data_IF_635162839187
#
_entry.id   IF_635162839187
#
_cell.length_a   1.000
_cell.length_b   1.000
_cell.length_c   1.000
_cell.angle_alpha   90.00
_cell.angle_beta   90.00
_cell.angle_gamma   90.00
#
_symmetry.space_group_name_H-M   'P 1'
#
loop_
_entity.id
_entity.type
_entity.pdbx_description
1 polymer ?
#
# COMPACT_ATOMS: atom_id res chain seq x y z
N UNK A 1 -16.70 -23.01 52.03
CA UNK A 1 -17.52 -22.60 50.66
C UNK A 1 -15.92 -22.86 49.83
N UNK A 2 -15.76 -23.99 49.06
CA UNK A 2 -14.47 -23.71 48.02
C UNK A 2 -15.00 -22.84 46.86
N UNK A 3 -13.78 -21.87 47.16
CA UNK A 3 -13.38 -20.77 45.74
C UNK A 3 -13.73 -21.56 44.60
N UNK A 4 -14.38 -21.27 43.59
CA UNK A 4 -14.56 -21.79 42.24
C UNK A 4 -13.36 -21.53 41.96
N UNK A 5 -12.11 -21.71 41.72
CA UNK A 5 -10.99 -21.41 40.64
C UNK A 5 -11.41 -21.11 38.91
N UNK A 6 -11.47 -19.70 39.03
CA UNK A 6 -11.73 -19.25 37.50
C UNK A 6 -11.22 -20.26 36.57
N UNK A 7 -11.66 -21.13 35.33
CA UNK A 7 -11.05 -21.73 34.66
C UNK A 7 -10.08 -20.82 33.98
N UNK A 8 -8.67 -20.30 34.58
CA UNK A 8 -7.40 -19.64 33.97
C UNK A 8 -6.28 -20.56 33.23
N UNK A 9 -6.37 -19.72 32.17
CA UNK A 9 -4.59 -19.78 31.80
C UNK A 9 -4.01 -21.17 31.45
N UNK A 10 -4.76 -22.21 30.81
CA UNK A 10 -4.13 -23.32 30.25
C UNK A 10 -3.24 -22.58 29.31
N UNK A 11 -1.88 -22.67 28.79
CA UNK A 11 -1.05 -22.02 27.81
C UNK A 11 -2.20 -22.73 26.57
N UNK A 12 -2.02 -21.63 25.82
CA UNK A 12 -2.96 -21.69 24.04
C UNK A 12 -1.63 -22.29 23.19
N UNK A 13 -2.19 -23.61 22.45
CA UNK A 13 -1.33 -23.90 21.82
C UNK A 13 -1.10 -23.11 20.68
N UNK A 14 0.37 -23.85 19.88
CA UNK A 14 -0.09 -23.11 18.59
C UNK A 14 -1.11 -23.15 17.60
N UNK A 15 -1.19 -24.26 17.84
CA UNK A 15 -2.32 -24.47 16.70
C UNK A 15 -3.57 -23.72 17.36
N UNK A 16 -4.36 -23.69 18.14
CA UNK A 16 -5.11 -23.24 18.88
C UNK A 16 -4.76 -21.34 18.93
N UNK A 17 -3.55 -21.15 19.01
CA UNK A 17 -3.52 -19.54 18.47
C UNK A 17 -3.66 -19.42 17.05
N UNK A 18 -3.07 -19.99 15.87
CA UNK A 18 -3.09 -19.93 14.37
C UNK A 18 -4.73 -19.80 13.96
N UNK A 19 -5.33 -20.66 14.92
CA UNK A 19 -7.14 -20.74 14.41
C UNK A 19 -7.76 -19.93 14.99
N UNK A 20 -7.19 -18.73 16.06
CA UNK A 20 -8.24 -17.62 16.25
C UNK A 20 -8.04 -16.53 15.48
N UNK A 21 -9.07 -16.21 14.98
CA UNK A 21 -9.18 -14.90 13.89
C UNK A 21 -8.63 -13.93 14.50
N UNK A 22 -7.32 -13.10 13.91
CA UNK A 22 -6.89 -11.63 14.41
C UNK A 22 -7.04 -10.72 12.92
N UNK A 23 -7.24 -9.89 12.85
CA UNK A 23 -7.46 -8.96 11.72
C UNK A 23 -6.21 -7.91 12.23
N UNK A 24 -5.88 -7.18 10.80
CA UNK A 24 -5.05 -5.91 11.02
C UNK A 24 -5.68 -4.62 11.50
N UNK A 25 -5.58 -4.47 12.42
CA UNK A 25 -6.48 -3.24 13.02
C UNK A 25 -6.20 -1.88 12.27
N UNK A 26 -4.90 -1.26 12.37
CA UNK A 26 -4.48 -0.36 11.20
C UNK A 26 -3.16 -0.25 10.84
N UNK A 27 -2.95 0.86 9.70
CA UNK A 27 -1.62 1.19 9.39
C UNK A 27 -1.61 2.66 9.65
N UNK A 28 -0.09 2.84 10.46
CA UNK A 28 0.41 4.66 10.41
C UNK A 28 0.78 4.58 9.00
N UNK A 29 1.11 5.83 8.39
CA UNK A 29 1.60 6.45 7.60
C UNK A 29 1.69 8.27 7.72
N UNK A 30 2.87 8.69 7.36
CA UNK A 30 2.71 10.00 7.84
C UNK A 30 3.37 10.67 6.48
N UNK A 31 2.81 11.94 6.16
CA UNK A 31 3.22 13.03 5.26
C UNK A 31 3.76 14.30 5.66
N UNK A 32 4.13 14.98 4.76
CA UNK A 32 5.21 15.94 5.04
C UNK A 32 4.60 17.39 5.66
N UNK A 33 5.03 17.77 5.98
CA UNK A 33 4.07 19.67 6.73
C UNK A 33 3.67 19.93 5.91
N UNK A 34 2.42 20.45 5.72
CA UNK A 34 2.00 21.52 4.61
C UNK A 34 1.55 20.72 3.44
N UNK A 35 1.92 19.40 3.68
CA UNK A 35 1.49 18.42 2.20
C UNK A 35 -0.15 17.62 2.14
N UNK A 36 -0.32 17.86 3.59
CA UNK A 36 -1.87 17.25 3.68
C UNK A 36 -3.09 16.89 2.79
N UNK A 37 -2.85 18.03 1.75
CA UNK A 37 -4.06 17.98 0.87
C UNK A 37 -3.47 17.01 -0.36
N UNK A 38 -2.25 17.06 -0.85
CA UNK A 38 -1.81 15.86 -1.84
C UNK A 38 -1.58 14.46 -0.90
N UNK A 39 -1.58 14.38 0.00
CA UNK A 39 -1.57 12.76 0.76
C UNK A 39 -2.78 12.38 0.60
N UNK A 40 -4.13 13.25 1.45
CA UNK A 40 -5.63 13.13 1.38
C UNK A 40 -6.28 13.07 0.18
N UNK A 41 -5.85 13.44 -1.18
CA UNK A 41 -6.18 13.53 -2.13
C UNK A 41 -5.71 11.95 -2.94
N UNK A 42 -4.52 11.73 -2.93
CA UNK A 42 -4.20 10.45 -3.01
C UNK A 42 -4.67 9.24 -2.66
N UNK A 43 -5.44 8.59 -1.42
CA UNK A 43 -6.26 7.72 -1.03
C UNK A 43 -7.50 8.33 -1.54
N UNK A 44 -7.93 9.25 -1.60
CA UNK A 44 -9.42 9.49 -2.90
C UNK A 44 -9.58 9.24 -3.56
N UNK A 45 -8.41 8.95 -4.62
CA UNK A 45 -8.38 8.86 -5.82
C UNK A 45 -8.76 7.02 -6.43
N UNK A 46 -8.02 6.39 -4.94
CA UNK A 46 -8.37 5.23 -4.56
C UNK A 46 -9.72 4.91 -4.35
N UNK A 47 -10.29 5.78 -3.68
CA UNK A 47 -11.63 5.71 -3.61
C UNK A 47 -12.14 5.47 -1.87
N UNK A 48 -11.27 5.93 -1.16
CA UNK A 48 -11.13 6.25 -0.06
C UNK A 48 -11.74 7.21 0.58
N UNK A 49 -12.75 7.73 1.45
CA UNK A 49 -13.24 8.38 2.57
C UNK A 49 -12.57 8.55 3.59
N UNK A 50 -12.61 9.58 4.07
CA UNK A 50 -11.25 10.17 4.86
C UNK A 50 -11.97 11.28 5.89
N UNK A 51 -11.49 10.53 7.12
CA UNK A 51 -12.25 11.90 8.30
C UNK A 51 -11.03 12.49 8.90
N UNK A 52 -11.39 13.74 9.12
CA UNK A 52 -10.31 14.34 10.09
C UNK A 52 -10.99 14.67 11.05
N UNK A 53 -9.74 14.75 12.13
CA UNK A 53 -9.83 14.92 13.73
C UNK A 53 -8.82 15.62 13.98
N UNK A 54 -8.86 16.58 15.12
CA UNK A 54 -7.56 17.30 15.79
C UNK A 54 -7.28 16.91 16.54
N UNK A 55 -5.76 17.14 16.67
CA UNK A 55 -4.46 16.32 17.11
C UNK A 55 -4.16 17.38 18.06
N UNK A 56 -4.06 16.71 19.35
CA UNK A 56 -3.58 17.52 20.37
C UNK A 56 -2.50 17.78 20.80
N UNK A 57 -1.37 17.12 19.91
CA UNK A 57 -0.02 16.30 19.37
C UNK A 57 0.81 16.89 18.62
N UNK A 58 -0.28 18.09 17.80
CA UNK A 58 0.47 18.15 16.58
C UNK A 58 -0.57 19.31 16.19
N UNK A 59 0.28 20.17 15.11
CA UNK A 59 -0.46 21.53 14.55
C UNK A 59 -1.10 20.82 13.13
N UNK A 60 -1.44 19.59 12.63
CA UNK A 60 -1.73 19.18 11.45
C UNK A 60 -2.55 17.96 12.37
N UNK A 61 -3.63 17.63 11.25
CA UNK A 61 -4.63 16.63 11.93
C UNK A 61 -4.62 15.54 11.70
N UNK A 62 -5.06 14.45 12.58
CA UNK A 62 -4.89 13.05 12.25
C UNK A 62 -5.88 12.33 11.06
N UNK A 63 -5.98 12.14 10.03
CA UNK A 63 -6.54 11.19 9.04
C UNK A 63 -6.95 9.94 8.89
N UNK A 64 -8.25 9.84 9.40
CA UNK A 64 -8.75 8.10 9.06
C UNK A 64 -8.82 7.91 7.85
N UNK A 65 -8.42 7.66 7.17
CA UNK A 65 -8.55 6.69 5.48
C UNK A 65 -9.41 5.59 5.65
N UNK A 66 -10.32 5.03 5.17
CA UNK A 66 -11.07 4.15 5.19
C UNK A 66 -11.51 3.62 3.28
N UNK A 67 -10.52 2.73 2.75
CA UNK A 67 -10.58 2.31 1.54
C UNK A 67 -11.86 1.27 0.83
N UNK A 68 -12.92 0.61 2.07
CA UNK A 68 -13.91 0.11 1.86
C UNK A 68 -14.94 0.87 2.60
N UNK A 69 -16.24 1.29 1.56
CA UNK A 69 -17.28 2.56 1.42
C UNK A 69 -18.32 1.82 3.10
N UNK A 70 -17.19 1.23 3.81
CA UNK A 70 -17.71 1.00 5.16
C UNK A 70 -17.30 2.14 6.15
N UNK A 71 -18.39 3.03 7.18
CA UNK A 71 -18.09 3.96 7.25
C UNK A 71 -16.72 4.03 8.67
N UNK A 72 -15.91 5.38 8.56
CA UNK A 72 -14.54 5.35 9.33
C UNK A 72 -14.77 5.13 10.36
N UNK A 73 -16.18 4.72 11.17
CA UNK A 73 -16.29 4.46 12.37
C UNK A 73 -15.71 2.88 12.81
N UNK A 74 -15.08 1.84 11.94
CA UNK A 74 -14.89 0.83 11.97
C UNK A 74 -13.44 0.64 12.70
N UNK A 75 -13.15 0.23 13.35
CA UNK A 75 -11.58 -0.02 13.75
C UNK A 75 -10.84 -1.12 13.41
N UNK A 76 -10.89 -1.53 12.49
CA UNK A 76 -10.31 -2.22 11.81
C UNK A 76 -10.21 -1.71 9.84
N UNK A 77 -8.86 -2.36 9.23
CA UNK A 77 -8.70 -2.22 8.09
C UNK A 77 -9.06 -0.22 7.60
N UNK A 78 -8.07 0.49 8.65
CA UNK A 78 -8.15 1.91 8.27
C UNK A 78 -6.63 2.20 8.38
N UNK A 79 -5.94 3.08 7.56
CA UNK A 79 -5.24 3.56 7.58
C UNK A 79 -5.22 5.48 8.64
N UNK A 80 -4.24 5.42 9.63
CA UNK A 80 -3.81 6.55 10.13
C UNK A 80 -2.76 7.28 9.18
N UNK A 81 -3.20 8.75 9.17
CA UNK A 81 -2.12 9.65 7.75
C UNK A 81 -2.11 10.74 8.75
N UNK A 82 -1.00 11.14 9.29
CA UNK A 82 -0.54 12.20 9.77
C UNK A 82 0.49 13.17 9.64
N UNK A 83 0.90 14.40 10.02
CA UNK A 83 2.04 15.16 9.61
C UNK A 83 3.29 14.53 10.71
N UNK A 84 4.70 13.94 9.47
CA UNK A 84 5.91 14.09 10.51
C UNK A 84 6.19 14.58 11.19
N UNK A 85 6.20 14.14 12.58
CA UNK A 85 6.96 14.99 13.71
C UNK A 85 7.77 15.70 13.40
N UNK A 86 8.47 16.80 13.89
CA UNK A 86 9.56 17.75 13.71
C UNK A 86 10.85 16.43 14.10
N UNK A 87 11.02 15.87 15.34
CA UNK A 87 12.12 15.44 15.28
C UNK A 87 12.47 14.30 14.61
N UNK A 88 11.36 13.74 13.76
CA UNK A 88 11.31 12.56 12.65
C UNK A 88 11.61 13.90 11.33
N UNK A 89 11.31 14.69 11.15
CA UNK A 89 11.69 15.28 9.94
C UNK A 89 13.03 16.03 9.51
N UNK A 90 13.74 16.33 11.20
CA UNK A 90 15.31 16.56 11.34
C UNK A 90 16.31 15.43 11.68
N UNK A 91 16.01 14.11 11.68
CA UNK A 91 16.46 13.44 11.43
C UNK A 91 16.63 12.86 10.19
N UNK A 92 15.44 12.70 9.76
CA UNK A 92 15.71 12.64 7.92
C UNK A 92 16.35 13.49 7.11
N UNK A 93 16.32 14.97 7.69
CA UNK A 93 16.95 16.01 6.47
C UNK A 93 18.65 15.80 7.47
N UNK A 94 18.90 15.17 8.14
CA UNK A 94 20.60 15.11 8.81
C UNK A 94 20.97 13.82 7.93
N UNK A 95 19.95 12.90 7.87
CA UNK A 95 20.57 11.44 7.03
C UNK A 95 20.73 11.69 5.70
N UNK A 96 20.04 12.22 4.47
CA UNK A 96 19.75 13.33 3.95
C UNK A 96 20.91 13.66 3.35
N UNK A 97 20.95 14.74 4.27
CA UNK A 97 22.40 15.67 3.93
C UNK A 97 23.93 14.78 4.24
N UNK A 98 24.01 13.67 5.00
CA UNK A 98 25.29 13.12 5.75
C UNK A 98 25.18 12.23 4.29
N UNK A 99 24.42 11.76 3.57
CA UNK A 99 24.21 10.80 2.65
C UNK A 99 24.14 11.38 1.40
N UNK A 100 24.48 12.83 1.32
CA UNK A 100 23.97 13.63 0.10
C UNK A 100 22.65 13.18 -0.91
N UNK A 101 21.53 12.85 -0.41
CA UNK A 101 20.30 11.80 -0.92
C UNK A 101 19.86 13.27 -1.76
N UNK A 102 19.56 12.73 -3.10
CA UNK A 102 19.05 13.63 -4.20
C UNK A 102 19.97 14.67 -4.87
N UNK A 103 21.63 14.18 -4.57
CA UNK A 103 22.61 14.95 -5.27
C UNK A 103 23.41 14.38 -6.20
N UNK A 104 24.38 14.63 -7.02
CA UNK A 104 25.04 14.38 -8.11
C UNK A 104 26.26 13.70 -6.94
N UNK A 105 26.40 14.37 -5.72
CA UNK A 105 27.43 13.60 -5.06
C UNK A 105 27.16 11.87 -4.07
N UNK A 106 25.79 11.80 -4.21
CA UNK A 106 24.85 11.11 -3.35
C UNK A 106 26.01 9.59 -2.96
N UNK A 107 25.47 9.10 -1.95
CA UNK A 107 26.48 8.19 -1.43
C UNK A 107 26.09 6.74 -2.33
N UNK A 108 27.76 5.48 -2.85
CA UNK A 108 26.72 4.88 -3.52
C UNK A 108 25.97 3.93 -2.86
N UNK A 109 25.89 3.80 -1.91
CA UNK A 109 25.03 2.83 -1.32
C UNK A 109 23.48 3.13 -1.48
N UNK A 110 23.15 4.37 -1.37
CA UNK A 110 21.84 4.97 -1.79
C UNK A 110 21.52 4.55 -3.07
N UNK A 111 22.41 5.15 -3.93
CA UNK A 111 22.02 4.74 -5.27
C UNK A 111 21.79 3.17 -5.64
N UNK A 112 22.71 2.39 -5.15
CA UNK A 112 22.50 0.46 -5.41
C UNK A 112 21.02 0.25 -4.27
N UNK A 113 20.57 0.98 -3.56
CA UNK A 113 19.26 0.58 -2.72
C UNK A 113 18.25 1.45 -3.85
N UNK A 114 18.34 2.19 -4.33
CA UNK A 114 17.13 3.08 -5.30
C UNK A 114 17.15 1.96 -6.28
N UNK A 115 18.61 1.13 -6.71
CA UNK A 115 18.74 0.56 -8.11
C UNK A 115 17.77 -0.81 -8.03
N UNK A 116 18.12 -1.38 -6.67
CA UNK A 116 17.22 -2.68 -6.18
C UNK A 116 15.98 -2.48 -5.98
N UNK A 117 15.93 -1.19 -5.50
CA UNK A 117 13.94 -0.60 -5.55
C UNK A 117 13.44 -0.82 -6.97
N UNK A 118 13.64 -0.22 -7.70
CA UNK A 118 13.35 -0.06 -8.84
C UNK A 118 13.10 -1.14 -9.79
N UNK A 119 14.10 -1.97 -9.99
CA UNK A 119 14.19 -3.56 -10.18
C UNK A 119 12.89 -4.42 -9.22
N UNK A 120 13.22 -4.48 -7.86
CA UNK A 120 12.23 -5.35 -7.24
C UNK A 120 11.79 -4.91 -6.52
N UNK A 121 10.46 -3.71 -6.75
CA UNK A 121 9.15 -3.31 -5.85
C UNK A 121 8.98 -3.71 -4.63
N UNK A 122 9.06 -5.25 -4.36
CA UNK A 122 8.94 -5.71 -3.21
C UNK A 122 10.01 -5.64 -2.12
N UNK A 123 10.85 -5.26 -2.64
CA UNK A 123 12.30 -4.92 -1.49
C UNK A 123 12.38 -4.48 -0.45
N UNK A 124 11.45 -3.52 -0.45
CA UNK A 124 11.45 -2.42 0.94
C UNK A 124 9.68 -2.79 0.94
N UNK A 125 9.49 -1.44 2.35
CA UNK A 125 8.45 -1.20 3.10
C UNK A 125 7.24 -0.93 1.72
N UNK A 126 6.24 -1.76 1.86
CA UNK A 126 5.25 -1.31 0.96
C UNK A 126 3.62 -1.88 1.65
N UNK A 127 2.96 -1.64 1.40
CA UNK A 127 1.31 -2.34 1.63
C UNK A 127 0.53 -2.38 0.73
N UNK A 128 -0.57 -3.46 0.52
CA UNK A 128 -1.45 -3.92 -0.55
C UNK A 128 -2.80 -3.60 0.30
N UNK A 129 -4.03 -3.16 -1.11
CA UNK A 129 -4.67 -2.89 -1.08
C UNK A 129 -5.81 -3.88 -1.92
N UNK A 130 -6.40 -4.32 -1.53
CA UNK A 130 -7.04 -5.78 -2.17
C UNK A 130 -8.49 -4.79 -3.06
N UNK A 131 -8.41 -4.80 -4.00
CA UNK A 131 -9.93 -4.63 -4.56
C UNK A 131 -11.26 -5.59 -4.86
N UNK A 132 -12.45 -5.44 -4.54
CA UNK A 132 -13.42 -6.29 -4.77
C UNK A 132 -14.04 -6.33 -6.04
N UNK A 133 -13.59 -4.94 -6.84
CA UNK A 133 -13.68 -5.25 -8.16
C UNK A 133 -12.57 -4.80 -8.98
N UNK A 134 -12.26 -5.06 -10.05
CA UNK A 134 -11.04 -5.08 -11.18
C UNK A 134 -11.67 -4.08 -11.93
N UNK A 135 -12.96 -3.91 -12.36
CA UNK A 135 -13.72 -2.66 -13.00
C UNK A 135 -13.21 -1.47 -12.42
N UNK A 136 -13.36 -0.97 -10.72
CA UNK A 136 -12.68 -0.34 -9.77
C UNK A 136 -11.07 -0.27 -9.74
N UNK A 137 -10.23 -1.32 -9.68
CA UNK A 137 -9.33 -1.15 -10.04
C UNK A 137 -8.48 -0.07 -11.26
N UNK A 138 -8.86 -0.44 -11.74
CA UNK A 138 -8.69 0.04 -13.54
C UNK A 138 -9.09 1.15 -13.39
N UNK A 139 -10.54 1.95 -13.06
CA UNK A 139 -10.82 3.28 -12.79
C UNK A 139 -9.98 3.76 -11.95
N UNK A 140 -9.54 3.70 -10.72
CA UNK A 140 -8.42 4.30 -9.65
C UNK A 140 -7.55 4.22 -10.69
N UNK A 141 -6.59 3.20 -11.35
CA UNK A 141 -5.74 3.66 -12.25
C UNK A 141 -5.78 5.10 -12.87
N UNK A 142 -6.72 4.63 -13.93
CA UNK A 142 -7.65 5.97 -14.73
C UNK A 142 -7.32 7.28 -13.97
N UNK A 143 -8.36 7.46 -12.97
CA UNK A 143 -8.12 8.47 -11.94
C UNK A 143 -6.73 8.82 -11.68
N UNK A 144 -5.93 8.10 -11.06
CA UNK A 144 -4.34 8.54 -10.68
C UNK A 144 -3.67 9.11 -12.13
N UNK A 145 -3.82 8.23 -12.92
CA UNK A 145 -3.14 8.69 -14.88
C UNK A 145 -3.91 10.15 -14.87
N UNK A 146 -4.73 10.43 -14.54
CA UNK A 146 -5.73 11.89 -14.89
C UNK A 146 -5.03 12.55 -14.26
N UNK A 147 -4.93 12.71 -13.06
CA UNK A 147 -4.41 13.44 -12.06
C UNK A 147 -3.23 14.26 -12.15
N UNK A 148 -1.92 12.49 -12.27
CA UNK A 148 -0.76 13.34 -12.56
C UNK A 148 -0.42 14.06 -13.93
N UNK A 149 -1.34 14.06 -15.17
CA UNK A 149 -1.22 14.71 -15.97
C UNK A 149 -1.30 16.51 -16.02
N UNK A 150 -2.85 16.08 -15.43
CA UNK A 150 -3.66 17.85 -14.84
C UNK A 150 -2.50 18.17 -13.79
N UNK A 151 -2.54 17.95 -13.25
CA UNK A 151 -1.68 18.83 -11.54
C UNK A 151 -0.44 18.20 -11.71
N UNK A 152 0.71 19.05 -11.98
CA UNK A 152 2.39 18.55 -12.09
C UNK A 152 2.78 18.73 -10.75
N UNK A 153 2.52 19.38 -10.01
CA UNK A 153 2.70 19.25 -8.31
C UNK A 153 2.38 17.96 -7.43
N UNK A 154 0.95 17.55 -7.80
CA UNK A 154 0.75 16.00 -7.76
C UNK A 154 1.45 14.86 -8.74
N UNK A 155 2.24 15.21 -9.92
CA UNK A 155 2.42 13.96 -10.48
C UNK A 155 3.91 14.26 -9.80
N UNK A 156 4.21 15.13 -9.78
CA UNK A 156 5.78 15.20 -9.33
C UNK A 156 6.27 14.31 -7.84
N UNK A 157 4.87 14.06 -7.29
CA UNK A 157 4.72 12.91 -6.14
C UNK A 157 4.74 11.60 -6.53
N UNK A 158 4.21 11.23 -7.62
CA UNK A 158 4.48 9.78 -7.97
C UNK A 158 5.46 9.56 -8.56
N UNK A 159 6.10 8.74 -8.29
CA UNK A 159 7.63 8.25 -8.68
C UNK A 159 7.92 7.55 -9.90
N UNK A 160 6.67 6.55 -9.51
CA UNK A 160 6.74 4.80 -10.62
C UNK A 160 4.91 5.05 -10.21
N UNK A 161 4.73 4.26 -11.45
CA UNK A 161 3.29 3.35 -11.48
C UNK A 161 2.92 2.55 -12.31
N UNK A 162 3.94 1.29 -11.93
CA UNK A 162 3.67 0.25 -12.80
C UNK A 162 2.58 -0.82 -12.54
N UNK A 163 2.02 -1.02 -14.09
CA UNK A 163 1.04 -1.96 -13.82
C UNK A 163 1.61 -3.26 -14.39
N UNK A 164 1.02 -4.44 -13.66
CA UNK A 164 1.02 -5.93 -13.96
C UNK A 164 -0.27 -6.51 -14.16
N UNK A 165 -0.04 -7.61 -15.30
CA UNK A 165 -1.32 -8.55 -15.47
C UNK A 165 -1.23 -9.93 -14.81
N UNK A 166 -2.73 -10.06 -14.74
CA UNK A 166 -2.49 -11.37 -14.16
C UNK A 166 -2.49 -12.71 -15.09
N UNK A 167 -1.82 -13.55 -14.96
CA UNK A 167 -1.75 -14.57 -16.04
C UNK A 167 -2.41 -15.87 -14.91
N UNK A 168 -3.41 -16.51 -15.84
CA UNK A 168 -4.21 -17.75 -15.33
C UNK A 168 -3.55 -18.80 -14.76
N UNK A 169 -3.88 -19.79 -14.69
CA UNK A 169 -3.26 -21.47 -14.87
C UNK A 169 -3.49 -21.99 -15.99
N UNK A 170 -2.86 -22.77 -15.95
CA UNK A 170 -2.60 -23.77 -17.41
C UNK A 170 -4.37 -23.94 -18.52
N UNK A 171 -4.78 -23.17 -19.06
CA UNK A 171 -6.37 -23.84 -19.68
C UNK A 171 -7.44 -22.64 -18.98
N UNK A 172 -6.65 -22.02 -18.55
CA UNK A 172 -8.11 -20.27 -17.64
C UNK A 172 -7.99 -19.17 -18.96
N UNK A 173 -8.26 -19.49 -19.77
CA UNK A 173 -8.83 -18.48 -21.04
C UNK A 173 -9.69 -17.39 -20.33
N UNK A 174 -10.94 -17.26 -19.51
CA UNK A 174 -11.22 -16.47 -19.01
C UNK A 174 -10.59 -15.45 -18.31
N UNK A 175 -8.91 -15.33 -17.81
CA UNK A 175 -8.35 -14.40 -17.25
C UNK A 175 -7.46 -13.61 -18.12
N UNK A 176 -7.36 -14.83 -19.31
CA UNK A 176 -6.70 -13.85 -20.06
C UNK A 176 -7.45 -13.31 -21.33
N UNK A 177 -8.32 -13.86 -21.70
CA UNK A 177 -9.05 -12.74 -22.19
C UNK A 177 -9.95 -11.31 -21.49
N UNK A 178 -9.76 -11.71 -20.39
CA UNK A 178 -10.04 -9.89 -19.74
C UNK A 178 -8.98 -9.40 -19.24
N UNK A 179 -7.74 -9.89 -19.33
CA UNK A 179 -6.51 -9.05 -19.55
C UNK A 179 -6.37 -8.64 -20.84
N UNK A 180 -6.22 -9.31 -21.92
CA UNK A 180 -6.34 -8.66 -23.01
C UNK A 180 -7.78 -7.64 -23.74
N UNK A 181 -8.80 -7.76 -23.07
CA UNK A 181 -9.25 -6.77 -23.46
C UNK A 181 -9.35 -5.57 -22.36
N UNK A 182 -8.43 -5.71 -21.32
CA UNK A 182 -8.01 -4.67 -20.24
C UNK A 182 -7.74 -3.02 -20.96
N UNK A 183 -8.22 -2.35 -20.64
CA UNK A 183 -7.36 -0.85 -20.94
C UNK A 183 -6.30 -0.70 -20.06
N UNK A 184 -5.72 -1.30 -18.96
CA UNK A 184 -5.02 -0.61 -18.20
C UNK A 184 -3.77 -1.81 -18.58
N UNK A 185 -4.46 -3.28 -18.67
CA UNK A 185 -3.34 -4.62 -18.14
C UNK A 185 -3.22 -5.20 -19.53
N UNK A 186 -3.66 -4.48 -20.55
CA UNK A 186 -3.25 -5.86 -21.99
C UNK A 186 -2.03 -5.39 -22.32
N UNK A 187 -1.29 -4.67 -22.50
CA UNK A 187 0.12 -4.59 -22.74
C UNK A 187 1.00 -4.80 -21.46
N UNK A 188 0.63 -5.08 -20.26
CA UNK A 188 1.06 -5.43 -19.12
C UNK A 188 2.35 -6.30 -18.73
N UNK A 189 3.34 -6.00 -18.32
CA UNK A 189 3.65 -7.63 -17.85
C UNK A 189 3.38 -8.08 -16.73
N UNK A 190 3.69 -9.52 -16.45
CA UNK A 190 2.99 -10.97 -15.86
C UNK A 190 3.19 -10.30 -13.88
N UNK A 191 2.40 -10.02 -13.35
CA UNK A 191 2.53 -9.99 -11.88
C UNK A 191 2.88 -11.11 -11.66
N UNK A 192 3.33 -10.71 -10.01
CA UNK A 192 4.17 -12.08 -9.40
C UNK A 192 3.54 -13.61 -9.23
N UNK A 193 2.56 -12.81 -8.62
CA UNK A 193 1.04 -13.90 -8.15
C UNK A 193 0.82 -14.32 -9.43
N UNK A 194 -0.01 -15.55 -9.50
CA UNK A 194 -0.55 -16.38 -10.45
C UNK A 194 -2.22 -15.64 -9.90
N UNK A 195 -3.29 -15.32 -11.20
CA UNK A 195 -4.47 -14.77 -10.55
C UNK A 195 -4.78 -13.45 -10.53
N UNK A 196 -3.63 -12.87 -10.14
CA UNK A 196 -3.86 -11.64 -9.43
C UNK A 196 -3.43 -10.61 -10.65
N UNK A 197 -3.81 -9.34 -10.46
CA UNK A 197 -3.32 -8.58 -10.90
C UNK A 197 -2.70 -7.18 -9.46
N UNK A 198 -1.40 -6.87 -10.19
CA UNK A 198 -0.94 -6.05 -9.08
C UNK A 198 -0.59 -4.61 -9.89
N UNK A 199 -1.05 -3.29 -8.96
CA UNK A 199 -0.29 -1.53 -9.38
C UNK A 199 0.51 -1.09 -8.59
N UNK A 200 1.72 -1.23 -8.87
CA UNK A 200 2.61 -0.71 -7.89
C UNK A 200 2.69 0.55 -8.02
N UNK A 201 2.46 1.43 -6.85
CA UNK A 201 2.55 3.24 -7.27
C UNK A 201 3.57 3.60 -5.95
N UNK A 202 5.03 4.02 -6.48
CA UNK A 202 5.71 4.88 -5.96
C UNK A 202 6.56 5.90 -5.69
N UNK A 203 5.65 6.58 -4.56
CA UNK A 203 5.73 8.06 -3.98
C UNK A 203 6.16 8.04 -2.65
N UNK A 204 6.12 9.34 -2.62
CA UNK A 204 6.71 10.08 -1.73
C UNK A 204 5.96 10.90 -0.95
N UNK A 205 4.54 10.82 -0.88
CA UNK A 205 3.33 11.90 -0.44
C UNK A 205 3.57 11.16 1.10
N UNK A 206 3.43 9.81 1.26
CA UNK A 206 4.00 9.92 2.96
C UNK A 206 4.56 8.23 2.97
N UNK A 207 4.97 8.11 4.07
CA UNK A 207 5.80 6.83 4.71
C UNK A 207 5.43 5.98 6.01
N UNK A 208 5.51 4.97 5.44
CA UNK A 208 5.27 3.91 7.13
C UNK A 208 6.40 3.76 7.44
N UNK A 209 7.38 4.49 7.24
CA UNK A 209 9.19 4.62 7.80
C UNK A 209 9.53 5.77 7.19
N UNK A 210 10.87 5.94 6.38
CA UNK A 210 11.97 7.62 6.37
C UNK A 210 10.70 7.63 5.04
N UNK A 211 10.35 8.92 5.15
CA UNK A 211 9.57 9.91 3.85
C UNK A 211 10.65 10.11 3.06
N UNK A 212 11.70 10.38 3.11
CA UNK A 212 12.86 10.80 2.13
C UNK A 212 13.33 9.43 1.46
N UNK A 213 12.76 8.27 1.89
CA UNK A 213 13.11 6.87 0.67
C UNK A 213 11.90 6.50 0.00
N UNK A 214 10.82 7.33 -0.22
CA UNK A 214 9.35 6.48 -1.09
C UNK A 214 8.73 5.42 -0.20
N UNK A 215 7.76 5.46 -0.44
CA UNK A 215 7.09 4.53 -0.03
C UNK A 215 6.26 3.20 -1.41
N UNK A 216 5.68 2.20 -1.10
CA UNK A 216 4.70 1.63 -2.46
C UNK A 216 3.79 1.25 -1.93
N UNK A 217 2.75 1.81 -2.63
CA UNK A 217 1.72 1.37 -2.58
C UNK A 217 0.95 0.34 -3.12
N UNK A 218 0.91 -1.15 -3.19
CA UNK A 218 0.38 -1.82 -3.76
C UNK A 218 -1.02 -1.88 -3.82
N UNK A 219 -1.82 -1.85 -5.33
CA UNK A 219 -2.86 -2.16 -5.72
C UNK A 219 -3.73 -3.52 -6.41
N UNK A 220 -4.39 -4.39 -5.53
CA UNK A 220 -4.48 -6.23 -6.07
C UNK A 220 -5.89 -5.86 -6.31
N UNK A 221 -5.84 -6.74 -7.02
CA UNK A 221 -7.15 -7.46 -7.77
C UNK A 221 -7.31 -8.94 -7.52
N UNK A 222 -7.49 -10.06 -7.16
CA UNK A 222 -7.84 -11.73 -7.05
C UNK A 222 -8.65 -12.12 -7.77
N UNK A 223 -8.53 -12.67 -9.24
CA UNK A 223 -9.69 -13.31 -9.68
C UNK A 223 -9.72 -14.73 -9.11
N UNK A 224 -11.13 -14.94 -8.19
CA UNK A 224 -11.47 -16.05 -7.36
C UNK A 224 -12.43 -16.92 -8.53
N UNK A 225 -12.67 -17.79 -7.70
CA UNK A 225 -13.52 -19.31 -8.62
C UNK A 225 -13.09 -21.00 -8.32
N UNK A 226 -13.67 -21.08 -8.99
CA UNK A 226 -13.43 -23.13 -9.08
C UNK A 226 -11.59 -22.98 -9.36
N UNK A 227 -10.58 -23.60 -9.13
CA UNK A 227 -9.60 -23.59 -9.63
C UNK A 227 -8.72 -22.61 -9.28
N UNK A 228 -9.25 -21.59 -8.81
CA UNK A 228 -8.46 -20.23 -7.73
C UNK A 228 -9.04 -20.12 -5.98
N UNK A 229 -8.63 -21.48 -5.48
CA UNK A 229 -9.10 -21.11 -4.11
C UNK A 229 -7.59 -21.08 -3.20
N UNK A 230 -6.66 -21.30 -3.74
CA UNK A 230 -4.98 -21.06 -3.13
C UNK A 230 -4.62 -19.87 -2.93
N UNK A 231 -3.91 -19.28 -2.11
CA UNK A 231 -3.49 -17.66 -2.12
C UNK A 231 -2.15 -18.07 -3.74
N UNK A 232 -2.43 -17.08 -4.37
CA UNK A 232 -1.84 -16.87 -5.36
C UNK A 232 -0.48 -16.71 -5.42
N UNK A 233 0.13 -16.62 -4.22
CA UNK A 233 1.63 -16.53 -4.31
C UNK A 233 2.15 -17.77 -3.61
N UNK A 234 1.46 -18.89 -3.25
CA UNK A 234 1.79 -19.92 -2.95
C UNK A 234 3.13 -21.10 -3.90
N UNK A 235 2.62 -20.55 -5.19
CA UNK A 235 3.57 -21.19 -6.12
C UNK A 235 4.32 -20.18 -6.89
N UNK A 236 4.86 -18.97 -6.48
CA UNK A 236 6.10 -18.56 -6.68
C UNK A 236 7.41 -19.56 -6.06
N UNK A 237 8.14 -19.93 -7.60
CA UNK A 237 8.72 -20.55 -8.03
C UNK A 237 10.17 -19.37 -8.77
N UNK A 238 11.00 -19.39 -7.97
CA UNK A 238 11.97 -18.63 -8.31
C UNK A 238 12.20 -18.71 -9.82
#
# INVERSE_FOLDING_TARGET
MPTSESPGNAPRTFNTLANTPTALAHLAVHFRPGERELATRFFQLLGARIREFPNPLSPEPIYLVAMNGAEPDRASDIIFLMALKPAQAELEEVIASALRIGTAEEHPAVGAFHAHRNEWLESYLHFGLVFDSLDELEASVGRLRSEIEADPVFGARIKDLRVLRARGEDGDEAVAARMDSSAVFAEAEHAYGRNTVQVHIRTDLFATGLAMLDSVVELDFVFTGPGRERNPFNDLTP
#
